data_IF_354928177552
#
_entry.id   IF_354928177552
#
_cell.length_a   1.000
_cell.length_b   1.000
_cell.length_c   1.000
_cell.angle_alpha   90.00
_cell.angle_beta   90.00
_cell.angle_gamma   90.00
#
_symmetry.space_group_name_H-M   'P 1'
#
loop_
_entity.id
_entity.type
_entity.pdbx_description
1 polymer ?
#
# COMPACT_ATOMS: atom_id res chain seq x y z
N UNK A 1 -1.55 -20.74 7.86
CA UNK A 1 -2.61 -21.48 6.83
C UNK A 1 -4.01 -20.91 6.99
N UNK A 2 -4.89 -19.78 6.23
CA UNK A 2 -6.02 -19.47 6.18
C UNK A 2 -7.25 -20.53 5.98
N UNK A 3 -8.53 -21.30 7.14
CA UNK A 3 -8.98 -22.34 6.83
C UNK A 3 -9.92 -21.85 5.65
N UNK A 4 -9.89 -23.25 4.48
CA UNK A 4 -10.63 -22.54 3.37
C UNK A 4 -12.04 -22.35 3.31
N UNK A 5 -13.31 -22.26 4.13
CA UNK A 5 -13.79 -21.93 3.89
C UNK A 5 -13.97 -20.27 4.36
N UNK A 6 -13.04 -19.96 5.44
CA UNK A 6 -12.71 -18.33 5.52
C UNK A 6 -12.40 -17.43 4.83
N UNK A 7 -11.01 -18.47 3.65
CA UNK A 7 -10.59 -17.98 2.84
C UNK A 7 -11.80 -17.53 1.81
N UNK A 8 -12.40 -18.55 1.11
CA UNK A 8 -13.60 -18.75 0.02
C UNK A 8 -14.36 -17.30 0.51
N UNK A 9 -14.81 -16.77 1.67
CA UNK A 9 -15.74 -15.86 1.88
C UNK A 9 -14.62 -14.72 2.10
N UNK A 10 -13.68 -14.44 2.30
CA UNK A 10 -13.32 -13.43 2.68
C UNK A 10 -12.95 -13.24 0.90
N UNK A 11 -12.65 -13.69 -0.15
CA UNK A 11 -12.10 -13.60 -1.46
C UNK A 11 -13.46 -13.13 -2.19
N UNK A 12 -14.97 -13.82 -1.39
CA UNK A 12 -16.23 -13.48 -2.27
C UNK A 12 -16.20 -12.22 -1.46
N UNK A 13 -16.14 -11.76 -0.61
CA UNK A 13 -16.36 -10.23 0.15
C UNK A 13 -15.63 -9.24 -0.34
N UNK A 14 -14.37 -9.28 -1.03
CA UNK A 14 -13.06 -8.39 -1.26
C UNK A 14 -13.61 -8.21 -2.70
N UNK A 15 -14.85 -6.93 -2.74
CA UNK A 15 -14.83 -6.25 -4.28
C UNK A 15 -13.84 -5.14 -4.49
N UNK A 16 -13.19 -4.82 -4.45
CA UNK A 16 -12.38 -3.80 -4.45
C UNK A 16 -10.52 -4.17 -3.66
N UNK A 17 -10.83 -5.54 -4.16
CA UNK A 17 -8.86 -6.05 -3.47
C UNK A 17 -8.05 -5.15 -3.65
N UNK A 18 -7.87 -4.89 -4.70
CA UNK A 18 -7.04 -4.25 -5.78
C UNK A 18 -7.49 -2.69 -5.81
N UNK A 19 -6.97 -1.55 -4.93
CA UNK A 19 -7.21 -0.39 -5.64
C UNK A 19 -6.34 0.32 -6.54
N UNK A 20 -6.85 0.17 -7.85
CA UNK A 20 -5.92 0.35 -9.16
C UNK A 20 -4.80 1.69 -8.97
N UNK A 21 -4.19 1.68 -9.52
CA UNK A 21 -3.26 3.00 -9.83
C UNK A 21 -3.91 4.01 -10.34
N UNK A 22 -4.37 4.08 -10.90
CA UNK A 22 -5.43 5.31 -11.71
C UNK A 22 -6.54 6.15 -10.89
N UNK A 23 -7.11 5.48 -9.33
CA UNK A 23 -7.91 5.86 -8.37
C UNK A 23 -6.77 6.27 -7.26
N UNK A 24 -5.53 6.41 -7.51
CA UNK A 24 -4.51 6.81 -6.41
C UNK A 24 -3.87 7.63 -6.64
N UNK A 25 -3.68 8.53 -5.79
CA UNK A 25 -2.45 9.45 -5.97
C UNK A 25 -1.17 8.98 -5.98
N UNK A 26 -0.11 9.27 -6.93
CA UNK A 26 1.18 9.08 -7.32
C UNK A 26 1.62 10.02 -7.15
N UNK A 27 2.76 10.03 -7.17
CA UNK A 27 3.98 10.96 -7.51
C UNK A 27 4.96 9.81 -8.41
N UNK A 28 5.38 10.81 -9.71
CA UNK A 28 6.96 10.55 -10.85
C UNK A 28 8.24 11.10 -10.00
N UNK A 29 8.78 10.11 -10.03
CA UNK A 29 10.44 10.11 -9.59
C UNK A 29 11.38 11.31 -9.61
N UNK A 30 10.40 12.30 -11.16
CA UNK A 30 11.23 13.45 -11.14
C UNK A 30 10.20 14.21 -11.10
N UNK A 31 9.14 14.83 -9.71
CA UNK A 31 8.64 15.56 -9.18
C UNK A 31 9.17 16.32 -8.21
N UNK A 32 9.20 17.42 -8.05
CA UNK A 32 10.06 18.40 -6.84
C UNK A 32 10.06 17.71 -5.53
N UNK A 33 10.38 17.90 -4.44
CA UNK A 33 9.91 17.85 -3.26
C UNK A 33 9.02 18.72 -2.63
N UNK A 34 8.98 20.06 -3.18
CA UNK A 34 8.02 21.14 -2.98
C UNK A 34 6.36 21.01 -3.05
N UNK A 35 6.36 20.38 -4.47
CA UNK A 35 5.59 20.34 -5.32
C UNK A 35 5.09 18.50 -4.23
N UNK A 36 5.40 17.81 -3.81
CA UNK A 36 5.10 16.00 -3.44
C UNK A 36 4.91 16.69 -1.38
N UNK A 37 5.70 17.90 -0.89
CA UNK A 37 5.54 18.63 0.34
C UNK A 37 3.76 19.02 0.20
N UNK A 38 3.67 19.55 -0.32
CA UNK A 38 2.25 20.59 -0.39
C UNK A 38 1.21 19.42 -0.87
N UNK A 39 1.26 18.21 -1.53
CA UNK A 39 0.28 17.58 -2.18
C UNK A 39 0.00 16.76 -0.69
N UNK A 40 1.31 16.19 0.13
CA UNK A 40 1.27 15.66 1.28
C UNK A 40 0.73 16.02 2.22
N UNK A 41 0.74 17.41 2.62
CA UNK A 41 0.18 17.99 3.92
C UNK A 41 -1.44 18.60 3.34
N UNK A 42 -1.52 18.95 1.52
CA UNK A 42 -3.15 18.86 2.10
C UNK A 42 -4.19 17.97 2.00
N UNK A 43 -3.45 16.89 0.88
CA UNK A 43 -4.67 15.77 1.04
C UNK A 43 -4.50 15.11 2.88
N UNK A 44 -3.72 15.32 3.51
CA UNK A 44 -3.44 13.80 4.69
C UNK A 44 -3.08 12.70 5.05
N UNK A 45 -2.54 12.20 3.45
CA UNK A 45 -1.89 11.13 3.02
C UNK A 45 -0.32 10.50 4.25
N UNK A 46 -0.64 9.91 4.46
CA UNK A 46 1.17 9.64 5.86
C UNK A 46 1.48 8.98 4.44
N UNK A 47 1.60 8.27 3.21
CA UNK A 47 2.63 7.90 2.22
C UNK A 47 2.15 7.71 1.19
N UNK A 48 2.34 7.94 0.22
CA UNK A 48 2.11 7.98 -1.62
C UNK A 48 3.11 7.11 -2.31
N UNK A 49 2.74 6.30 -3.07
CA UNK A 49 3.88 5.06 -3.75
C UNK A 49 4.23 6.24 -5.07
N UNK A 50 5.60 6.14 -5.23
CA UNK A 50 6.48 7.09 -6.48
C UNK A 50 6.62 5.36 -7.48
N UNK A 51 6.25 5.97 -8.71
CA UNK A 51 6.83 5.61 -10.11
C UNK A 51 7.79 6.17 -10.69
N UNK A 52 8.52 5.57 -11.89
CA UNK A 52 8.93 6.02 -12.87
C UNK A 52 8.05 6.63 -13.90
N UNK A 53 8.04 7.40 -15.10
CA UNK A 53 7.21 7.61 -16.09
C UNK A 53 6.87 6.69 -16.96
N UNK A 54 7.53 5.13 -16.76
CA UNK A 54 7.36 4.23 -17.75
C UNK A 54 6.23 3.32 -16.62
N UNK A 55 5.61 4.07 -15.53
CA UNK A 55 5.00 3.37 -14.43
C UNK A 55 5.78 1.78 -13.94
N UNK A 56 7.12 1.96 -13.55
CA UNK A 56 7.72 1.17 -12.56
C UNK A 56 7.85 1.82 -11.24
N UNK A 57 7.37 1.14 -10.08
CA UNK A 57 7.59 0.95 -9.40
C UNK A 57 9.19 1.17 -8.53
N UNK A 58 9.67 2.58 -7.96
CA UNK A 58 10.06 3.06 -7.50
C UNK A 58 10.54 2.58 -5.54
N UNK A 59 9.10 3.00 -4.75
CA UNK A 59 8.68 2.97 -3.42
C UNK A 59 7.65 4.06 -3.38
N UNK A 60 7.89 4.16 -2.07
CA UNK A 60 6.92 5.20 -1.37
C UNK A 60 8.00 6.61 -0.79
N UNK A 61 6.77 7.78 -0.48
CA UNK A 61 7.39 8.61 0.14
C UNK A 61 6.67 9.18 1.06
N UNK A 62 6.98 9.87 1.91
CA UNK A 62 6.24 10.55 2.97
C UNK A 62 6.66 12.06 3.65
N UNK A 63 6.13 12.62 4.81
CA UNK A 63 6.54 13.98 4.59
C UNK A 63 8.00 13.99 5.47
N UNK A 64 7.91 12.83 6.31
CA UNK A 64 9.18 12.10 7.30
C UNK A 64 10.36 12.23 6.20
N UNK A 65 10.57 11.06 5.05
CA UNK A 65 11.20 10.84 4.18
C UNK A 65 11.88 12.43 3.91
N UNK A 66 11.17 13.36 3.47
CA UNK A 66 12.19 14.33 3.09
C UNK A 66 12.27 14.95 3.68
N UNK A 67 11.61 14.99 4.92
CA UNK A 67 12.53 16.35 6.00
C UNK A 67 13.80 15.31 6.37
N UNK A 68 14.08 13.93 6.61
CA UNK A 68 15.11 13.07 6.71
C UNK A 68 16.48 13.30 5.71
N UNK A 69 15.38 13.36 4.38
CA UNK A 69 16.83 13.21 3.57
C UNK A 69 17.59 14.59 3.18
N UNK A 70 16.64 15.57 3.32
CA UNK A 70 16.56 17.77 4.06
C UNK A 70 17.77 17.37 5.05
N UNK A 71 17.69 16.94 6.07
CA UNK A 71 18.50 17.07 7.82
C UNK A 71 20.10 16.23 7.17
N UNK A 72 19.57 15.10 6.60
CA UNK A 72 21.21 13.79 6.34
C UNK A 72 21.88 14.99 5.51
N UNK A 73 21.38 15.62 4.23
CA UNK A 73 22.26 16.02 3.21
C UNK A 73 22.27 17.59 3.60
N UNK A 74 21.68 18.12 4.52
CA UNK A 74 22.69 19.70 4.98
C UNK A 74 21.71 20.35 4.32
N UNK A 75 20.61 19.90 3.47
CA UNK A 75 20.14 20.82 2.23
C UNK A 75 19.59 22.29 2.84
N UNK A 76 19.85 23.23 2.14
CA UNK A 76 18.84 24.88 2.43
C UNK A 76 17.49 24.41 1.84
N UNK A 77 16.48 25.15 2.50
CA UNK A 77 15.02 25.05 1.50
C UNK A 77 14.68 25.17 0.36
N UNK A 78 15.73 25.61 -0.53
CA UNK A 78 15.86 26.15 -1.70
C UNK A 78 16.04 25.01 -2.67
N UNK A 79 17.35 24.70 -1.73
CA UNK A 79 18.22 23.55 -2.74
C UNK A 79 17.15 21.84 -2.33
N UNK A 80 16.23 21.92 -1.10
CA UNK A 80 15.61 20.88 -1.65
C UNK A 80 14.21 20.87 -2.44
N UNK A 81 13.69 21.92 -1.89
CA UNK A 81 12.41 22.31 -3.15
C UNK A 81 12.83 22.06 -5.00
N UNK A 82 13.86 22.05 -5.24
CA UNK A 82 14.46 21.95 -6.11
C UNK A 82 15.34 20.34 -6.85
N UNK A 83 15.23 19.78 -5.38
CA UNK A 83 15.09 17.98 -5.72
C UNK A 83 14.77 17.16 -6.08
N UNK A 84 14.75 16.26 -7.04
CA UNK A 84 13.49 15.11 -7.42
C UNK A 84 13.47 14.52 -6.25
N UNK A 85 12.15 13.91 -5.91
CA UNK A 85 11.78 13.16 -4.46
C UNK A 85 12.13 11.58 -5.15
N UNK A 86 13.09 10.94 -6.49
CA UNK A 86 13.28 9.85 -6.93
C UNK A 86 14.59 9.72 -5.64
N UNK A 87 15.46 10.73 -5.48
CA UNK A 87 16.99 10.75 -4.43
C UNK A 87 15.98 10.61 -3.12
N UNK A 88 14.79 10.42 -2.55
CA UNK A 88 14.65 10.42 -1.08
C UNK A 88 13.00 9.39 -1.00
N UNK A 89 12.77 8.55 -1.82
CA UNK A 89 11.68 7.40 -1.78
C UNK A 89 12.04 6.47 -0.99
N UNK A 90 11.37 5.77 -0.02
CA UNK A 90 12.14 4.86 0.61
C UNK A 90 11.22 3.10 0.04
N UNK A 91 12.25 2.79 -0.30
CA UNK A 91 12.11 1.33 -0.83
C UNK A 91 12.30 -0.34 -0.11
N UNK A 92 11.85 0.12 1.53
CA UNK A 92 11.93 -0.53 2.63
C UNK A 92 10.38 -1.06 2.67
N UNK A 93 9.09 -0.60 2.04
CA UNK A 93 8.20 -1.09 2.29
C UNK A 93 8.32 -2.51 1.23
N UNK A 94 7.31 -3.72 1.81
CA UNK A 94 7.31 -5.11 1.13
C UNK A 94 6.26 -4.64 -0.31
N UNK A 95 6.62 -5.11 -1.21
CA UNK A 95 5.65 -5.05 -2.13
C UNK A 95 5.43 -6.51 -2.44
N UNK A 96 3.93 -6.73 -3.48
CA UNK A 96 3.58 -8.19 -3.41
C UNK A 96 3.12 -8.42 -5.04
N UNK A 97 2.98 -9.31 -5.47
CA UNK A 97 3.01 -9.27 -6.80
C UNK A 97 1.20 -9.89 -7.21
N UNK A 98 0.64 -10.10 -7.93
CA UNK A 98 -0.67 -9.95 -8.60
C UNK A 98 -1.37 -11.31 -8.58
N UNK A 99 -0.14 -12.45 -8.18
CA UNK A 99 -0.40 -13.99 -7.62
C UNK A 99 -0.03 -14.68 -6.17
N UNK A 100 0.25 -13.49 -5.78
CA UNK A 100 0.31 -14.02 -3.94
C UNK A 100 -1.12 -13.81 -3.56
N UNK A 101 -0.39 -14.91 -2.29
CA UNK A 101 -1.99 -15.73 -2.03
C UNK A 101 -1.96 -14.62 -0.02
N UNK A 102 -3.47 -14.83 0.08
CA UNK A 102 -4.06 -14.34 0.98
C UNK A 102 -3.56 -13.97 2.31
N UNK A 103 -3.07 -15.26 2.26
CA UNK A 103 -1.96 -15.45 3.95
C UNK A 103 -0.77 -14.68 3.79
N UNK A 104 -0.33 -14.54 2.50
CA UNK A 104 0.84 -13.96 2.76
C UNK A 104 0.93 -11.95 2.79
N UNK A 105 -0.42 -11.83 2.22
CA UNK A 105 -0.64 -10.27 2.27
C UNK A 105 -1.40 -10.09 3.12
N UNK A 106 -2.13 -10.98 3.89
CA UNK A 106 -2.39 -10.80 5.58
C UNK A 106 -1.36 -10.65 6.50
N UNK A 107 -0.64 -11.56 6.43
CA UNK A 107 1.02 -11.22 7.61
C UNK A 107 1.84 -9.94 7.40
N UNK A 108 1.84 -9.02 6.03
CA UNK A 108 2.26 -8.31 5.99
C UNK A 108 1.56 -6.92 6.50
N UNK A 109 -0.06 -7.31 6.06
CA UNK A 109 -0.31 -6.06 6.61
C UNK A 109 -0.65 -5.86 8.29
N UNK A 110 -0.53 -7.12 8.67
CA UNK A 110 -0.04 -6.22 10.11
C UNK A 110 1.05 -5.18 10.61
N UNK A 111 1.95 -5.05 9.66
CA UNK A 111 3.20 -4.11 9.38
C UNK A 111 2.87 -3.01 8.83
N UNK A 112 2.23 -3.47 7.78
CA UNK A 112 2.10 -1.99 6.82
C UNK A 112 0.78 -1.71 6.44
N UNK A 113 0.02 -0.44 6.66
CA UNK A 113 -0.99 0.00 5.83
C UNK A 113 -1.00 -0.44 4.65
N UNK A 114 -0.81 -0.85 3.97
CA UNK A 114 -0.96 -0.85 2.62
C UNK A 114 0.37 -1.58 1.83
N UNK A 115 -0.23 -2.66 0.70
CA UNK A 115 1.17 -2.90 -0.10
C UNK A 115 1.14 -2.64 -1.46
N UNK A 116 1.84 -1.76 -2.13
CA UNK A 116 2.54 -1.93 -3.48
C UNK A 116 2.22 -3.19 -4.37
N UNK A 117 1.26 -3.47 -5.48
CA UNK A 117 1.32 -4.29 -6.26
C UNK A 117 1.79 -4.21 -7.48
N UNK A 118 2.92 -5.09 -7.55
CA UNK A 118 3.31 -5.23 -9.12
C UNK A 118 3.02 -5.96 -9.99
N UNK A 119 3.48 -5.80 -11.34
CA UNK A 119 3.28 -7.46 -12.04
C UNK A 119 4.83 -7.85 -12.50
N UNK A 120 4.82 -9.21 -12.98
CA UNK A 120 6.04 -9.38 -13.51
C UNK A 120 7.37 -8.61 -13.97
N UNK A 121 7.45 -7.34 -14.13
CA UNK A 121 7.95 -6.43 -15.39
C UNK A 121 8.54 -5.49 -14.37
N UNK A 122 7.97 -5.28 -12.90
CA UNK A 122 7.73 -4.71 -12.09
C UNK A 122 6.80 -3.34 -12.25
N UNK A 123 5.46 -3.18 -12.76
CA UNK A 123 5.12 -2.12 -13.29
C UNK A 123 4.12 -2.20 -12.08
N UNK A 124 3.84 -0.69 -11.62
CA UNK A 124 2.98 -0.63 -10.36
C UNK A 124 1.73 -0.82 -11.05
N UNK A 125 1.18 -1.49 -10.17
CA UNK A 125 -0.46 -1.86 -10.56
C UNK A 125 -1.62 -1.31 -9.69
N UNK A 126 -1.06 -0.97 -8.60
CA UNK A 126 -2.14 -0.39 -7.58
C UNK A 126 -1.79 -0.97 -6.02
N UNK A 127 -2.30 -1.03 -5.02
CA UNK A 127 -2.27 -1.16 -3.89
C UNK A 127 -3.42 -2.13 -3.05
N UNK A 128 -2.91 -3.02 -2.19
CA UNK A 128 -3.92 -3.49 -1.45
C UNK A 128 -3.97 -3.15 0.37
N UNK A 129 -5.00 -2.43 0.89
CA UNK A 129 -5.19 -2.06 1.89
C UNK A 129 -5.46 -2.77 3.00
N UNK A 130 -4.91 -2.55 4.04
CA UNK A 130 -5.41 -2.64 5.76
C UNK A 130 -7.21 -2.77 5.74
N UNK A 131 -7.46 -1.91 5.38
CA UNK A 131 -8.84 -1.22 5.87
C UNK A 131 -9.48 -2.04 4.50
N UNK A 132 -9.31 -2.30 3.57
CA UNK A 132 -9.86 -3.75 2.52
C UNK A 132 -10.07 -4.96 3.21
N UNK A 133 -8.79 -5.36 3.90
CA UNK A 133 -8.97 -6.97 4.33
C UNK A 133 -9.84 -6.65 5.45
N UNK A 134 -9.60 -5.44 6.40
CA UNK A 134 -10.27 -5.53 8.02
C UNK A 134 -11.40 -5.73 7.58
N UNK A 135 -12.51 -4.71 6.78
CA UNK A 135 -13.58 -4.99 6.26
C UNK A 135 -14.33 -5.80 5.46
N UNK A 136 -13.68 -7.28 5.10
CA UNK A 136 -13.94 -8.16 4.63
C UNK A 136 -13.45 -9.09 5.80
N UNK A 137 -12.58 -9.05 7.01
CA UNK A 137 -12.50 -9.95 8.31
C UNK A 137 -13.98 -9.47 8.89
N UNK A 138 -14.04 -7.81 9.18
CA UNK A 138 -15.77 -7.71 9.97
C UNK A 138 -16.87 -8.12 9.47
N UNK A 139 -17.15 -8.39 7.75
CA UNK A 139 -17.93 -9.43 7.27
C UNK A 139 -17.91 -10.33 8.12
N UNK A 140 -16.69 -11.16 7.52
CA UNK A 140 -16.87 -12.54 8.22
C UNK A 140 -17.21 -12.64 9.65
N UNK A 141 -16.73 -11.91 10.57
CA UNK A 141 -17.33 -11.95 11.84
C UNK A 141 -18.39 -11.74 12.11
N UNK A 142 -19.89 -11.00 11.53
CA UNK A 142 -21.17 -10.81 11.42
C UNK A 142 -21.96 -11.82 10.58
N UNK A 143 -21.20 -11.68 9.72
CA UNK A 143 -22.08 -12.59 8.44
C UNK A 143 -22.08 -14.24 8.24
N UNK A 144 -20.50 -14.65 8.56
CA UNK A 144 -20.26 -16.06 8.07
C UNK A 144 -21.41 -17.28 8.78
N UNK A 145 -22.21 -16.96 9.74
CA UNK A 145 -23.71 -17.43 10.33
C UNK A 145 -24.50 -17.66 8.94
N UNK A 146 -24.84 -17.12 8.52
CA UNK A 146 -25.45 -17.08 7.09
C UNK A 146 -25.24 -18.03 6.43
N UNK A 147 -23.90 -18.47 5.84
CA UNK A 147 -23.58 -19.62 5.23
C UNK A 147 -23.28 -20.74 5.52
N UNK A 148 -22.91 -20.38 6.68
CA UNK A 148 -21.86 -21.73 7.29
C UNK A 148 -22.85 -21.74 9.25
N UNK A 149 -22.81 -22.96 9.58
CA UNK A 149 -23.04 -23.56 10.78
C UNK A 149 -21.82 -23.83 11.42
N UNK A 150 -21.87 -23.38 12.68
CA UNK A 150 -20.20 -23.38 13.50
C UNK A 150 -20.69 -24.17 14.61
N UNK A 151 -19.81 -25.56 14.84
CA UNK A 151 -20.13 -26.20 16.09
C UNK A 151 -19.01 -26.54 16.45
N UNK A 152 -18.87 -26.17 18.04
CA UNK A 152 -18.37 -26.54 18.48
C UNK A 152 -16.97 -28.25 18.51
N UNK A 153 -15.44 -28.49 18.65
CA UNK A 153 -15.41 -29.77 18.26
C UNK A 153 -15.74 -30.37 19.86
N UNK A 154 -16.26 -31.81 19.80
CA UNK A 154 -16.47 -32.56 20.78
C UNK A 154 -14.91 -33.10 21.58
N UNK A 155 -14.85 -32.71 22.62
CA UNK A 155 -13.13 -32.92 23.45
C UNK A 155 -12.68 -34.10 23.31
#
# INVERSE_FOLDING_TARGET
>A
MIAKEFEEFLLSHLEHYLIPAEDLAIFIDTHNSDHAMLLLANNGYSRVPVITKDKKYVGTISIADIMSYQAKNQLADWELAQTDIGKMVNAKMETISETSNLTDIMHLLVDYPFLPVLDKNDQFLGIITRKSILKAVNSLLHDFTDYYTITPKDD
#
